data_IF_537750504331
#
_entry.id   IF_537750504331
#
_cell.length_a   1.000
_cell.length_b   1.000
_cell.length_c   1.000
_cell.angle_alpha   90.00
_cell.angle_beta   90.00
_cell.angle_gamma   90.00
#
_symmetry.space_group_name_H-M   'P 1'
#
loop_
_entity.id
_entity.type
_entity.pdbx_description
1 polymer ?
#
# COMPACT_ATOMS: atom_id res chain seq x y z
N UNK A 1 -60.49 29.69 -31.36
CA UNK A 1 -58.69 29.48 -30.52
C UNK A 1 -58.59 29.53 -29.55
N UNK A 2 -58.12 28.21 -28.56
CA UNK A 2 -58.29 28.04 -27.08
C UNK A 2 -56.11 28.72 -27.04
N UNK A 3 -56.75 29.84 -26.30
CA UNK A 3 -55.25 30.25 -25.58
C UNK A 3 -54.90 29.30 -24.26
N UNK A 4 -53.00 28.65 -25.07
CA UNK A 4 -52.87 27.34 -24.07
C UNK A 4 -51.59 28.70 -23.20
N UNK A 5 -51.94 28.31 -21.57
CA UNK A 5 -51.48 28.93 -20.66
C UNK A 5 -50.41 27.84 -20.73
N UNK A 6 -49.09 27.94 -20.90
CA UNK A 6 -47.86 27.49 -19.94
C UNK A 6 -47.84 27.66 -18.78
N UNK A 7 -47.85 26.84 -17.63
CA UNK A 7 -47.50 26.45 -15.97
C UNK A 7 -46.04 26.68 -15.90
N UNK A 8 -45.25 27.63 -15.07
CA UNK A 8 -43.81 27.41 -15.39
C UNK A 8 -43.95 26.75 -13.74
N UNK A 9 -43.49 25.55 -13.73
CA UNK A 9 -43.55 24.81 -12.47
C UNK A 9 -42.02 24.82 -12.38
N UNK A 10 -41.77 26.10 -11.18
CA UNK A 10 -41.10 26.06 -10.43
C UNK A 10 -40.52 24.76 -9.47
N UNK A 11 -39.80 23.42 -9.81
CA UNK A 11 -39.81 22.54 -9.20
C UNK A 11 -38.29 22.77 -8.09
N UNK A 12 -38.90 23.21 -6.51
CA UNK A 12 -37.34 23.37 -5.54
C UNK A 12 -38.02 22.09 -4.90
N UNK A 13 -36.74 21.26 -5.70
CA UNK A 13 -36.35 19.90 -5.88
C UNK A 13 -35.59 19.84 -4.01
N UNK A 14 -35.33 18.81 -3.48
CA UNK A 14 -35.22 18.56 -1.81
C UNK A 14 -33.59 18.10 -2.04
N UNK A 15 -32.37 18.84 -2.98
CA UNK A 15 -31.20 17.65 -2.97
C UNK A 15 -30.43 18.35 -2.18
N UNK A 16 -30.49 18.95 -1.13
CA UNK A 16 -29.97 19.03 0.47
C UNK A 16 -29.20 18.19 0.92
N UNK A 17 -28.38 16.91 -0.08
CA UNK A 17 -27.67 16.18 0.39
C UNK A 17 -26.51 17.18 0.89
N UNK A 18 -26.61 16.66 2.53
CA UNK A 18 -25.74 16.96 3.57
C UNK A 18 -24.36 16.24 3.15
N UNK A 19 -23.40 16.65 2.73
CA UNK A 19 -22.12 16.04 2.55
C UNK A 19 -21.91 16.07 4.02
N UNK A 20 -21.65 15.03 4.08
CA UNK A 20 -21.26 14.39 5.06
C UNK A 20 -19.45 14.17 5.10
N UNK A 21 -19.17 15.50 5.61
CA UNK A 21 -17.84 16.06 5.11
C UNK A 21 -17.29 15.01 6.61
N UNK A 22 -17.07 13.83 6.09
CA UNK A 22 -15.64 13.88 6.86
C UNK A 22 -14.43 14.22 6.81
N UNK A 23 -13.71 14.71 7.98
CA UNK A 23 -12.27 15.08 7.82
C UNK A 23 -11.44 14.30 7.23
N UNK A 24 -10.94 14.60 6.08
CA UNK A 24 -9.45 13.79 5.79
C UNK A 24 -8.89 12.94 6.20
N UNK A 25 -8.77 11.87 6.17
CA UNK A 25 -7.98 10.50 7.16
C UNK A 25 -6.72 10.51 6.97
N UNK A 26 -5.47 10.23 7.47
CA UNK A 26 -4.11 9.87 7.07
C UNK A 26 -4.22 8.60 7.57
N UNK A 27 -3.79 7.62 6.61
CA UNK A 27 -3.56 6.14 6.50
C UNK A 27 -2.08 5.75 6.69
N UNK A 28 -1.68 5.76 7.79
CA UNK A 28 0.04 5.07 7.78
C UNK A 28 0.05 3.86 8.07
N UNK A 29 1.07 2.63 7.26
CA UNK A 29 1.34 1.91 7.48
C UNK A 29 2.50 1.53 7.60
N UNK A 30 2.91 0.78 8.65
CA UNK A 30 4.72 0.49 8.75
C UNK A 30 4.47 -0.67 8.65
N UNK A 31 5.78 -1.08 7.73
CA UNK A 31 6.53 -2.28 6.86
C UNK A 31 7.51 -2.78 8.11
N UNK A 32 7.44 -3.16 8.49
CA UNK A 32 9.21 -4.29 9.13
C UNK A 32 9.30 -5.11 8.15
N UNK A 33 10.65 -4.76 7.19
CA UNK A 33 11.14 -5.84 6.12
C UNK A 33 12.49 -6.03 6.86
N UNK A 34 12.43 -6.03 7.77
CA UNK A 34 14.34 -6.66 8.46
C UNK A 34 14.25 -8.06 7.76
N UNK A 35 15.96 -8.06 6.68
CA UNK A 35 15.83 -9.17 6.04
C UNK A 35 15.54 -10.61 6.59
N UNK A 36 16.30 -10.57 7.65
CA UNK A 36 16.59 -12.15 8.69
C UNK A 36 14.99 -12.41 8.73
N UNK A 37 13.97 -11.87 9.29
CA UNK A 37 12.46 -11.95 9.59
C UNK A 37 12.27 -12.73 8.60
N UNK A 38 11.97 -12.11 7.43
CA UNK A 38 11.68 -12.54 6.08
C UNK A 38 12.30 -13.81 5.23
N UNK A 39 13.58 -13.93 5.22
CA UNK A 39 14.65 -15.14 5.29
C UNK A 39 13.85 -16.14 6.06
N UNK A 40 14.15 -16.29 7.06
CA UNK A 40 13.05 -17.19 7.91
C UNK A 40 11.86 -17.60 7.76
N UNK A 41 11.38 -16.43 7.76
CA UNK A 41 9.68 -16.83 6.63
C UNK A 41 9.84 -17.93 5.26
N UNK A 42 11.14 -17.18 4.68
CA UNK A 42 10.75 -18.05 3.26
C UNK A 42 11.26 -19.34 3.20
N UNK A 43 12.41 -19.66 4.35
CA UNK A 43 13.11 -21.03 4.56
C UNK A 43 12.17 -22.13 5.45
N UNK A 44 10.94 -20.98 6.27
CA UNK A 44 9.46 -22.13 6.97
C UNK A 44 8.91 -22.59 5.72
N UNK A 45 8.11 -21.38 4.86
CA UNK A 45 7.44 -21.71 3.93
C UNK A 45 7.96 -22.76 2.86
N UNK A 46 9.16 -22.70 2.14
CA UNK A 46 10.06 -23.88 1.56
C UNK A 46 9.38 -25.24 2.34
N UNK A 47 10.40 -25.27 3.82
CA UNK A 47 10.29 -26.30 4.01
C UNK A 47 9.07 -26.99 4.14
N UNK A 48 7.68 -26.29 4.48
CA UNK A 48 6.25 -26.63 4.53
C UNK A 48 5.54 -26.86 3.78
N UNK A 49 6.25 -26.25 2.13
CA UNK A 49 5.60 -26.51 0.92
C UNK A 49 6.49 -27.94 0.20
N UNK A 50 7.62 -28.17 0.68
CA UNK A 50 8.58 -29.37 0.57
C UNK A 50 8.03 -30.45 1.00
N UNK A 51 7.49 -30.49 2.33
CA UNK A 51 6.76 -31.33 3.40
C UNK A 51 5.50 -31.98 2.59
N UNK A 52 4.71 -31.01 2.41
CA UNK A 52 3.56 -31.16 1.41
C UNK A 52 3.36 -32.27 0.38
N UNK A 53 4.24 -31.33 -0.54
CA UNK A 53 4.48 -31.96 -1.70
C UNK A 53 5.35 -33.38 -1.25
N UNK A 54 6.40 -34.12 -0.55
CA UNK A 54 6.55 -35.09 -0.30
C UNK A 54 5.22 -36.24 0.08
N UNK A 55 4.31 -35.12 1.26
CA UNK A 55 3.17 -36.02 1.02
C UNK A 55 2.43 -36.54 0.22
N UNK A 56 2.44 -35.90 -1.52
CA UNK A 56 2.02 -36.75 -2.04
C UNK A 56 0.45 -35.72 -2.56
N UNK A 57 0.72 -34.37 -1.92
CA UNK A 57 -0.52 -33.20 -1.76
C UNK A 57 0.02 -32.54 -3.08
N UNK A 58 -0.79 -32.46 -4.03
CA UNK A 58 -1.11 -31.64 -5.34
C UNK A 58 -0.24 -30.08 -5.17
N UNK A 59 0.75 -29.98 -6.24
CA UNK A 59 1.81 -29.21 -6.31
C UNK A 59 0.58 -27.64 -6.70
N UNK A 60 -0.37 -27.76 -7.55
CA UNK A 60 -1.36 -26.92 -8.29
C UNK A 60 -2.16 -25.95 -6.67
N UNK A 61 -1.88 -26.89 -5.88
CA UNK A 61 -2.71 -26.08 -4.37
C UNK A 61 -1.83 -24.87 -3.76
N UNK A 62 -2.27 -23.51 -3.34
CA UNK A 62 -1.94 -22.29 -2.96
C UNK A 62 -1.02 -22.91 -1.84
N UNK A 63 0.29 -22.28 -2.08
CA UNK A 63 1.40 -22.19 -1.11
C UNK A 63 0.65 -22.14 0.88
N UNK A 64 0.97 -22.96 1.86
CA UNK A 64 0.25 -22.66 3.43
C UNK A 64 1.39 -22.42 4.01
N UNK A 65 2.52 -21.89 3.30
CA UNK A 65 3.36 -21.24 4.28
C UNK A 65 3.23 -19.84 4.83
N UNK A 66 3.91 -19.34 5.83
CA UNK A 66 3.84 -18.09 5.96
C UNK A 66 4.11 -17.02 4.82
N UNK A 67 3.13 -15.73 4.84
CA UNK A 67 3.69 -15.10 3.66
C UNK A 67 4.95 -14.38 3.73
N UNK A 68 5.48 -14.27 2.00
CA UNK A 68 6.69 -14.02 1.82
C UNK A 68 6.48 -12.53 1.23
N UNK A 69 8.01 -11.14 1.47
CA UNK A 69 8.04 -10.02 1.27
C UNK A 69 7.12 -9.61 -0.66
N UNK A 70 7.00 -10.72 -1.46
CA UNK A 70 6.71 -10.09 -2.48
C UNK A 70 5.00 -10.17 -2.53
N UNK A 71 4.50 -11.03 -1.49
CA UNK A 71 2.85 -11.10 -1.66
C UNK A 71 2.91 -9.79 -0.82
N UNK A 72 3.98 -9.44 0.97
CA UNK A 72 3.44 -8.33 1.25
C UNK A 72 3.21 -7.52 0.40
N UNK A 73 3.70 -6.76 -0.22
CA UNK A 73 3.72 -6.06 -1.47
C UNK A 73 2.48 -5.65 -1.56
N UNK A 74 2.18 -6.72 -2.28
CA UNK A 74 0.72 -6.66 -2.96
C UNK A 74 -0.84 -7.00 -2.51
N UNK A 75 -0.18 -6.92 -1.42
CA UNK A 75 -1.25 -7.01 0.09
C UNK A 75 -1.77 -5.49 0.58
N UNK A 76 -0.49 -5.07 0.55
CA UNK A 76 -0.18 -3.82 1.36
C UNK A 76 -0.95 -2.81 -0.42
N UNK A 77 -0.21 -3.31 -1.28
CA UNK A 77 -1.11 -2.01 -2.12
C UNK A 77 -2.83 -2.30 -2.47
N UNK A 78 -3.73 -3.83 -2.32
CA UNK A 78 -4.64 -3.57 -2.43
C UNK A 78 -5.29 -3.00 -1.06
N UNK A 79 -4.50 -2.94 0.26
CA UNK A 79 -5.27 -2.76 1.29
C UNK A 79 -5.52 -1.09 1.14
N UNK A 80 -4.00 -0.08 0.47
CA UNK A 80 -4.31 1.23 0.21
C UNK A 80 -5.21 1.62 -0.76
N UNK A 81 -5.40 0.77 -1.86
CA UNK A 81 -6.40 0.68 -2.90
C UNK A 81 -7.80 0.74 -2.14
N UNK A 82 -8.23 -0.13 -1.36
CA UNK A 82 -9.45 -0.25 -0.76
C UNK A 82 -9.87 1.11 0.42
N UNK A 83 -8.64 1.78 0.95
CA UNK A 83 -8.24 2.82 1.50
C UNK A 83 -8.85 3.60 1.05
N UNK A 84 -8.35 4.41 -0.16
CA UNK A 84 -8.62 5.25 -1.02
C UNK A 84 -10.05 5.53 -1.52
N UNK A 85 -10.68 3.93 -2.04
CA UNK A 85 -12.34 3.87 -2.36
C UNK A 85 -12.95 3.99 -1.36
N UNK A 86 -12.66 4.36 -0.16
CA UNK A 86 -13.75 4.50 1.53
C UNK A 86 -14.20 6.41 1.33
N UNK A 87 -12.38 7.07 0.78
CA UNK A 87 -12.86 8.74 0.48
C UNK A 87 -11.81 9.08 -0.03
N UNK A 88 -12.24 9.78 -0.89
CA UNK A 88 -11.00 10.31 -2.01
C UNK A 88 -10.41 11.22 -1.55
N UNK A 89 -10.72 12.16 0.02
CA UNK A 89 -9.46 12.59 0.31
C UNK A 89 -8.84 12.25 1.59
N UNK A 90 -8.44 10.49 1.50
CA UNK A 90 -7.84 9.84 2.16
C UNK A 90 -6.90 10.09 1.68
N UNK A 91 -5.60 10.21 2.32
CA UNK A 91 -4.41 10.20 2.00
C UNK A 91 -3.51 9.26 2.89
N UNK A 92 -2.92 8.05 1.94
CA UNK A 92 -1.82 7.13 2.30
C UNK A 92 -0.68 7.18 2.37
N UNK A 93 0.51 6.74 3.15
CA UNK A 93 1.75 6.97 3.41
C UNK A 93 2.40 5.16 4.08
N UNK A 94 3.29 4.99 3.58
CA UNK A 94 4.08 3.83 3.41
C UNK A 94 5.63 4.26 4.15
N UNK A 95 5.58 3.28 5.52
CA UNK A 95 7.04 3.83 5.86
C UNK A 95 7.52 2.17 6.14
N UNK A 96 8.93 1.94 5.45
CA UNK A 96 9.69 0.74 6.09
C UNK A 96 10.72 1.16 6.66
N UNK A 97 10.67 0.02 7.56
CA UNK A 97 11.83 -0.06 8.55
C UNK A 97 12.47 -1.75 8.34
N UNK A 98 13.99 -1.63 8.50
CA UNK A 98 14.17 -3.31 8.14
C UNK A 98 15.83 -2.56 9.28
N UNK A 99 15.79 -3.96 10.36
CA UNK A 99 16.95 -3.44 11.23
C UNK A 99 16.68 -1.82 11.72
N UNK A 100 18.33 -1.06 11.58
CA UNK A 100 17.95 0.17 12.10
C UNK A 100 17.81 1.53 11.08
N UNK A 101 17.67 0.99 9.84
CA UNK A 101 17.08 1.79 8.66
C UNK A 101 15.71 2.11 8.76
N UNK A 102 15.47 3.28 8.39
CA UNK A 102 13.88 3.49 8.00
C UNK A 102 13.71 4.48 6.71
N UNK A 103 12.68 4.29 5.83
CA UNK A 103 12.60 5.26 4.52
C UNK A 103 11.09 5.24 4.34
N UNK A 104 10.45 6.45 4.13
CA UNK A 104 9.37 6.45 3.68
C UNK A 104 9.05 5.83 2.17
N UNK A 105 8.39 5.03 2.05
CA UNK A 105 8.54 4.44 0.61
C UNK A 105 7.09 4.59 -0.36
N UNK A 106 5.77 5.15 0.73
CA UNK A 106 5.01 6.21 -0.60
C UNK A 106 4.70 7.08 0.47
N UNK A 107 4.06 8.10 0.24
CA UNK A 107 4.61 9.14 -1.22
C UNK A 107 6.01 9.26 -0.84
N UNK A 108 6.59 8.77 -2.09
CA UNK A 108 8.40 9.53 -2.00
C UNK A 108 8.62 11.32 -2.36
N UNK A 109 9.52 11.33 -1.95
CA UNK A 109 9.82 13.20 -1.24
C UNK A 109 9.42 13.88 -2.62
N UNK A 110 9.37 13.60 -3.59
CA UNK A 110 9.02 14.22 -5.21
C UNK A 110 7.94 14.21 -5.06
N UNK A 111 6.96 13.33 -4.59
CA UNK A 111 5.68 13.84 -4.65
C UNK A 111 4.95 13.95 -3.91
N UNK A 112 5.54 14.36 -2.40
CA UNK A 112 4.59 14.70 -1.24
C UNK A 112 4.14 15.64 -1.31
N UNK A 113 4.65 16.70 -1.76
CA UNK A 113 4.00 18.38 -1.73
C UNK A 113 2.34 18.15 -2.46
N UNK A 114 3.07 17.55 -3.77
CA UNK A 114 1.64 17.42 -3.97
C UNK A 114 0.69 16.09 -3.33
N UNK A 115 1.62 15.29 -2.67
CA UNK A 115 -0.08 14.23 -2.30
C UNK A 115 -0.63 15.11 -1.25
N UNK A 116 0.24 16.52 -0.25
CA UNK A 116 -0.77 17.09 1.00
C UNK A 116 -1.26 18.19 0.57
N UNK A 117 -1.37 18.32 -0.89
CA UNK A 117 -2.23 19.35 -1.61
C UNK A 117 -1.72 20.72 -1.73
N UNK A 118 -0.34 20.95 -1.40
CA UNK A 118 -0.19 21.84 -1.48
C UNK A 118 -0.12 22.62 -3.36
N UNK A 119 0.04 21.92 -4.41
CA UNK A 119 0.14 22.28 -5.60
C UNK A 119 -1.08 22.91 -5.82
N UNK A 120 -2.44 22.64 -5.42
CA UNK A 120 -3.98 22.90 -5.53
C UNK A 120 -4.77 21.77 -6.99
N UNK A 121 -3.82 20.91 -7.43
CA UNK A 121 -3.81 19.80 -7.95
C UNK A 121 -4.67 18.63 -7.49
N UNK A 122 -5.74 18.05 -7.51
CA UNK A 122 -6.45 16.36 -7.42
C UNK A 122 -4.84 15.32 -7.42
N UNK A 123 -4.49 15.09 -6.22
CA UNK A 123 -3.26 13.80 -6.36
C UNK A 123 -4.43 12.63 -6.57
N UNK A 124 -4.38 11.99 -8.18
CA UNK A 124 -5.02 10.71 -8.09
C UNK A 124 -4.16 10.17 -8.46
N UNK A 125 -3.19 9.08 -7.50
CA UNK A 125 -2.36 8.24 -7.68
C UNK A 125 -2.19 7.14 -8.46
N UNK A 126 -1.71 6.64 -9.73
CA UNK A 126 -1.54 5.47 -10.60
C UNK A 126 -1.62 4.63 -9.70
N UNK A 127 -2.44 3.44 -9.82
CA UNK A 127 -2.15 2.42 -8.71
C UNK A 127 -1.19 1.73 -9.23
N UNK A 128 -0.38 1.81 -10.88
CA UNK A 128 0.66 0.64 -11.17
C UNK A 128 1.96 1.46 -10.42
N UNK A 129 1.72 2.97 -10.84
CA UNK A 129 2.94 3.90 -10.33
C UNK A 129 3.04 3.42 -8.84
N UNK A 130 2.21 3.48 -7.66
CA UNK A 130 2.47 3.49 -6.42
C UNK A 130 3.00 1.51 -6.41
N UNK A 131 2.51 0.73 -7.22
CA UNK A 131 2.65 -0.85 -6.81
C UNK A 131 4.80 -0.37 -7.10
N UNK A 132 4.39 0.15 -8.27
CA UNK A 132 6.16 0.26 -8.34
C UNK A 132 7.05 0.61 -7.63
N UNK A 133 6.69 2.16 -7.03
CA UNK A 133 7.78 2.74 -5.90
C UNK A 133 7.72 1.95 -5.23
N UNK A 134 7.08 1.40 -4.57
CA UNK A 134 6.36 0.74 -3.13
C UNK A 134 7.50 -0.24 -3.18
N UNK A 135 7.28 -1.45 -4.23
CA UNK A 135 8.22 -2.13 -4.39
C UNK A 135 9.56 -2.14 -4.56
N UNK A 136 10.07 -0.75 -5.20
CA UNK A 136 11.58 -0.37 -5.51
C UNK A 136 11.51 -0.34 -4.24
N UNK A 137 10.57 0.87 -3.51
CA UNK A 137 11.39 1.22 -1.94
C UNK A 137 11.67 0.38 -0.97
N UNK A 138 10.70 -1.05 -0.68
CA UNK A 138 11.09 -2.34 -0.49
C UNK A 138 12.50 -2.65 -0.47
N UNK A 139 12.80 -3.32 -1.98
CA UNK A 139 14.22 -3.64 -2.57
C UNK A 139 15.22 -2.75 -2.16
N UNK A 140 15.20 -1.50 -1.88
CA UNK A 140 16.04 -1.07 -1.73
C UNK A 140 16.46 -0.67 -0.67
N UNK A 141 15.03 -0.63 0.19
CA UNK A 141 16.07 -0.74 1.95
C UNK A 141 16.35 -1.63 2.73
N UNK A 142 15.67 -2.94 2.06
CA UNK A 142 16.51 -4.05 1.91
C UNK A 142 17.75 -4.46 1.71
N UNK A 143 18.27 -3.97 0.45
CA UNK A 143 19.46 -3.64 0.32
C UNK A 143 20.42 -2.94 0.93
N UNK A 144 20.19 -1.44 1.47
CA UNK A 144 20.56 -1.34 2.43
C UNK A 144 21.20 -1.61 3.65
N UNK A 145 19.71 -2.49 4.66
CA UNK A 145 20.45 -2.89 5.94
C UNK A 145 20.86 -4.17 5.62
N UNK A 146 21.02 -4.90 4.34
CA UNK A 146 21.64 -6.26 4.17
C UNK A 146 23.29 -5.68 4.06
N UNK A 147 23.69 -4.69 3.17
CA UNK A 147 24.81 -4.04 3.18
C UNK A 147 25.52 -3.52 4.46
N UNK A 148 24.59 -3.15 5.38
CA UNK A 148 24.71 -2.22 6.40
C UNK A 148 25.40 -3.59 7.69
N UNK A 149 24.57 -4.55 7.41
CA UNK A 149 24.61 -5.78 8.59
C UNK A 149 25.76 -6.48 8.19
N UNK A 150 26.43 -6.62 6.84
CA UNK A 150 27.79 -7.39 6.09
C UNK A 150 28.68 -6.59 6.84
N UNK A 151 28.79 -5.04 6.51
CA UNK A 151 29.76 -4.12 7.38
C UNK A 151 30.36 -4.10 8.86
N UNK A 152 29.08 -4.44 9.38
CA UNK A 152 28.67 -4.60 11.15
C UNK A 152 29.98 -5.97 11.65
N UNK A 153 29.41 -7.34 10.40
CA UNK A 153 29.64 -8.21 11.16
C UNK A 153 31.62 -9.10 10.83
N UNK A 154 32.27 -7.88 9.99
CA UNK A 154 33.89 -7.69 10.28
C UNK A 154 34.39 -7.53 11.91
N UNK A 155 33.84 -6.99 13.12
CA UNK A 155 34.38 -6.09 13.88
C UNK A 155 34.26 -6.82 15.16
N UNK A 156 33.67 -7.82 15.31
CA UNK A 156 33.72 -8.70 17.12
C UNK A 156 33.86 -10.42 16.72
N UNK A 157 35.05 -10.72 16.20
CA UNK A 157 35.65 -11.99 16.17
C UNK A 157 36.71 -12.46 17.18
#
# INVERSE_FOLDING_TARGET
>A
MPSTSTASSSGSGPDSFSSCSHPPCLLAVVLDLTPSVWMTRQMLRQSMDNARIRSGKDVSARSVGPAVVRELASDVISFLHAASCLDRQNVSCVVGVAGDEVAVLYPRQDTMASAVGESGVSYAPDPADVAGRIRTGIAALMERCTRRMAATGDGDG
#
